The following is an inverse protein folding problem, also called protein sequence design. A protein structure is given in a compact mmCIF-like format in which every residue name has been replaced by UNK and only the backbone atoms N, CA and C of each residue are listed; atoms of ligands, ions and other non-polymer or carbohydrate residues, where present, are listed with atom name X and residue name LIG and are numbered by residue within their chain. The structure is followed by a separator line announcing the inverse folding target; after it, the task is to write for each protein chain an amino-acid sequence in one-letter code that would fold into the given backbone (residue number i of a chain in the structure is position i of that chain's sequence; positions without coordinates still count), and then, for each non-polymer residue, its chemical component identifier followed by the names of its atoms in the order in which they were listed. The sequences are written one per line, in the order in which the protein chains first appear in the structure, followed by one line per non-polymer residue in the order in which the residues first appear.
data_IF_736553708218
#
_entry.id   IF_736553708218
#
_cell.length_a   1.000
_cell.length_b   1.000
_cell.length_c   1.000
_cell.angle_alpha   90.00
_cell.angle_beta   90.00
_cell.angle_gamma   90.00
#
_symmetry.space_group_name_H-M   'P 1'
#
loop_
_entity.id
_entity.type
_entity.pdbx_description
1 polymer ?
#
# COMPACT_ATOMS: atom_id res chain seq x y z
N UNK A 1 -1.76 9.17 8.23
CA UNK A 1 -1.04 8.08 7.83
C UNK A 1 -0.09 6.87 8.70
N UNK A 2 0.23 5.97 8.80
CA UNK A 2 1.40 5.39 9.83
C UNK A 2 2.46 4.85 9.15
N UNK A 3 3.47 4.81 9.58
CA UNK A 3 5.05 4.44 8.46
C UNK A 3 5.07 3.37 9.55
N UNK A 4 5.78 2.39 8.73
CA UNK A 4 6.79 1.47 9.51
C UNK A 4 7.96 1.21 8.77
N UNK A 5 8.90 0.06 9.32
CA UNK A 5 10.65 0.11 8.31
C UNK A 5 9.43 -0.21 7.05
N UNK A 6 8.89 -0.50 6.32
CA UNK A 6 8.96 -1.23 5.02
C UNK A 6 7.94 0.04 4.90
N UNK A 7 7.60 1.22 4.88
CA UNK A 7 7.06 2.23 4.37
C UNK A 7 5.70 2.74 4.77
N UNK A 8 5.02 3.43 3.75
CA UNK A 8 3.43 4.13 4.95
C UNK A 8 2.59 2.69 4.57
N UNK A 9 2.10 2.62 5.69
CA UNK A 9 0.80 1.44 6.34
C UNK A 9 -0.30 2.01 4.79
N UNK A 10 -0.82 1.42 3.67
CA UNK A 10 -1.62 1.86 3.35
C UNK A 10 -3.09 0.77 3.70
N UNK A 11 -3.83 1.39 4.06
CA UNK A 11 -5.21 0.42 4.60
C UNK A 11 -6.66 0.85 3.62
N UNK A 12 -7.80 0.26 3.46
CA UNK A 12 -8.67 0.58 3.13
C UNK A 12 -9.17 1.80 3.07
N UNK A 13 -8.97 2.24 4.52
CA UNK A 13 -10.50 3.37 5.06
C UNK A 13 -9.11 5.03 4.36
N UNK A 14 -7.21 4.72 4.43
CA UNK A 14 -6.65 5.54 3.81
C UNK A 14 -6.81 6.05 2.59
N UNK A 15 -7.05 4.80 1.54
CA UNK A 15 -7.00 5.14 0.47
C UNK A 15 -8.69 5.47 0.03
N UNK A 16 -9.56 4.69 0.46
CA UNK A 16 -10.98 5.36 0.19
C UNK A 16 -11.13 7.22 0.43
N UNK A 17 -9.93 7.78 1.42
CA UNK A 17 -9.93 9.28 1.44
C UNK A 17 -9.04 9.42 0.41
N UNK A 18 -8.66 9.01 -0.48
CA UNK A 18 -7.42 9.44 -1.35
C UNK A 18 -7.74 8.85 -2.90
N UNK A 19 -8.42 8.48 -2.99
CA UNK A 19 -8.71 7.87 -4.63
C UNK A 19 -7.77 8.51 -5.46
N UNK A 20 -7.71 9.64 -5.89
CA UNK A 20 -6.95 9.89 -6.69
C UNK A 20 -5.53 10.07 -6.59
N UNK A 21 -5.54 9.98 -5.17
CA UNK A 21 -3.47 10.80 -5.23
C UNK A 21 -2.92 9.09 -5.61
N UNK A 22 -1.42 9.73 -5.76
CA UNK A 22 -0.29 8.27 -6.50
C UNK A 22 0.06 8.20 -5.02
N UNK A 23 0.52 6.66 -5.11
CA UNK A 23 1.49 6.10 -4.05
C UNK A 23 2.19 5.71 -5.29
N UNK A 24 3.53 5.43 -4.53
CA UNK A 24 4.84 5.10 -5.56
C UNK A 24 5.80 4.33 -4.69
N UNK A 25 6.32 3.25 -5.25
CA UNK A 25 6.67 1.69 -4.96
C UNK A 25 5.98 0.99 -3.93
N UNK A 26 4.90 0.76 -4.57
CA UNK A 26 3.79 0.46 -3.50
C UNK A 26 4.37 -1.24 -4.16
N UNK A 27 4.10 -1.81 -2.57
CA UNK A 27 4.43 -3.35 -2.39
C UNK A 27 3.70 -3.98 -1.66
N UNK A 28 2.91 -5.16 -1.48
CA UNK A 28 2.60 -6.25 -1.08
C UNK A 28 3.37 -7.08 -0.89
N UNK A 29 3.25 -7.17 0.32
CA UNK A 29 3.96 -8.52 1.58
C UNK A 29 2.93 -9.38 2.25
N UNK A 30 3.72 -10.79 2.35
CA UNK A 30 3.19 -12.06 3.19
C UNK A 30 2.33 -11.38 4.11
N UNK A 31 1.56 -11.64 5.33
CA UNK A 31 0.86 -11.51 6.60
C UNK A 31 2.04 -12.10 7.27
N UNK A 32 2.84 -13.05 7.53
CA UNK A 32 3.47 -14.36 8.24
C UNK A 32 4.57 -13.02 8.53
N UNK A 33 5.21 -12.52 9.87
CA UNK A 33 5.93 -11.64 10.58
C UNK A 33 6.66 -11.59 9.49
N UNK A 34 6.03 -10.21 9.28
CA UNK A 34 6.88 -8.74 9.16
C UNK A 34 7.92 -8.38 9.68
N UNK A 35 8.54 -9.59 10.76
CA UNK A 35 9.98 -9.23 11.41
C UNK A 35 11.02 -9.75 10.30
N UNK A 36 10.74 -10.83 10.22
CA UNK A 36 12.12 -11.71 9.49
C UNK A 36 11.93 -12.23 8.27
N UNK A 37 10.44 -12.84 7.97
CA UNK A 37 10.30 -12.86 6.07
C UNK A 37 9.16 -12.31 5.33
N UNK A 38 9.16 -11.10 5.58
CA UNK A 38 8.67 -10.38 4.78
C UNK A 38 8.64 -10.63 3.35
N UNK A 39 7.79 -11.91 2.53
CA UNK A 39 8.06 -11.80 1.30
C UNK A 39 7.38 -10.58 0.17
N UNK A 40 7.51 -9.97 -0.59
CA UNK A 40 7.23 -9.65 -1.69
C UNK A 40 6.38 -10.35 -2.59
N UNK A 41 5.24 -10.47 -3.09
CA UNK A 41 4.09 -10.97 -3.70
C UNK A 41 3.83 -9.82 -5.12
N UNK A 42 3.57 -8.18 -4.67
CA UNK A 42 3.83 -7.51 -5.44
C UNK A 42 3.96 -6.78 -5.66
N UNK A 43 4.74 -6.24 -6.66
CA UNK A 43 5.94 -4.83 -6.68
C UNK A 43 5.37 -3.69 -7.74
N UNK A 44 4.63 -2.64 -7.26
CA UNK A 44 4.25 -1.64 -8.59
C UNK A 44 5.42 -0.30 -8.39
N UNK A 45 5.55 0.15 -9.05
CA UNK A 45 5.93 1.64 -9.44
C UNK A 45 5.65 2.61 -9.21
N UNK A 46 4.29 2.72 -9.62
CA UNK A 46 3.19 3.74 -9.01
C UNK A 46 1.71 3.32 -9.38
N UNK A 47 0.76 3.33 -8.41
CA UNK A 47 -0.52 3.46 -8.53
C UNK A 47 -1.40 4.31 -7.78
N UNK A 48 -2.44 4.87 -8.34
CA UNK A 48 -3.61 5.36 -7.71
C UNK A 48 -3.93 5.10 -6.50
N UNK A 49 -4.66 5.77 -5.65
CA UNK A 49 -5.32 4.92 -4.75
C UNK A 49 -6.32 4.14 -4.72
N UNK A 50 -7.17 4.16 -6.37
CA UNK A 50 -8.37 3.75 -6.74
C UNK A 50 -7.60 2.18 -6.59
N UNK A 51 -6.35 2.22 -7.34
CA UNK A 51 -5.83 0.97 -8.20
C UNK A 51 -5.22 0.13 -6.75
N UNK A 52 -4.89 0.76 -5.76
CA UNK A 52 -4.48 -0.07 -4.72
C UNK A 52 -5.24 -0.52 -3.99
N UNK A 53 -6.63 -0.13 -4.23
CA UNK A 53 -7.48 -0.40 -3.11
C UNK A 53 -8.16 -1.78 -4.34
N UNK A 54 -8.26 -1.83 -5.49
CA UNK A 54 -8.82 -2.93 -6.36
C UNK A 54 -7.84 -3.73 -6.14
N UNK A 55 -6.44 -3.69 -6.51
CA UNK A 55 -5.24 -4.91 -6.12
C UNK A 55 -5.73 -5.53 -4.29
N UNK A 56 -5.93 -4.55 -3.40
CA UNK A 56 -6.13 -5.20 -1.72
C UNK A 56 -7.54 -6.26 -1.91
N UNK A 57 -8.60 -5.42 -2.68
CA UNK A 57 -9.92 -6.60 -3.07
C UNK A 57 -9.39 -7.80 -3.01
N UNK A 58 -8.50 -8.07 -4.32
CA UNK A 58 -8.09 -9.19 -4.92
C UNK A 58 -7.19 -10.25 -3.78
N UNK A 59 -6.66 -9.32 -3.32
CA UNK A 59 -5.32 -9.81 -2.16
C UNK A 59 -5.78 -9.93 -0.78
N UNK A 60 -6.45 -10.19 -0.21
CA UNK A 60 -6.54 -9.81 1.31
C UNK A 60 -5.89 -10.18 2.32
N UNK A 61 -5.48 -10.98 2.17
CA UNK A 61 -4.39 -11.64 3.00
C UNK A 61 -3.04 -10.73 3.02
N UNK A 62 -2.41 -9.93 2.44
CA UNK A 62 -1.50 -9.32 1.80
C UNK A 62 -1.42 -7.79 3.03
N UNK A 63 -0.46 -7.30 3.33
CA UNK A 63 0.01 -6.39 3.76
C UNK A 63 0.64 -5.50 2.86
N UNK A 64 0.03 -3.96 2.62
CA UNK A 64 0.51 -3.12 1.44
C UNK A 64 1.25 -2.23 1.97
N UNK A 65 2.01 -1.47 1.32
CA UNK A 65 2.84 -0.37 1.83
C UNK A 65 3.44 0.26 0.69
N UNK A 66 3.86 1.62 0.61
CA UNK A 66 4.03 2.76 -0.68
C UNK A 66 5.38 3.13 0.02
N UNK A 67 6.57 3.88 -0.54
CA UNK A 67 7.42 4.62 -0.22
C UNK A 67 6.97 6.03 0.50
N UNK A 68 6.06 6.41 -1.22
CA UNK A 68 5.60 7.92 -1.32
C UNK A 68 4.57 8.02 -1.60
N UNK A 69 3.46 8.84 -0.75
CA UNK A 69 2.51 9.37 -1.11
C UNK A 69 2.13 10.85 -1.72
N UNK A 70 1.76 10.90 -2.97
CA UNK A 70 1.61 12.27 -3.21
C UNK A 70 0.28 12.49 -3.65
N UNK A 71 -0.42 13.11 -2.37
CA UNK A 71 -2.15 14.03 -2.34
C UNK A 71 -2.24 14.79 -2.60
N UNK A 72 -3.85 15.13 -2.81
CA UNK A 72 -3.81 16.65 -3.16
C UNK A 72 -4.36 17.09 -2.34
N UNK A 73 -4.13 18.24 -2.02
CA UNK A 73 -4.30 19.11 -0.66
C UNK A 73 -5.59 19.24 -0.69
N UNK A 74 -6.26 19.03 0.85
CA UNK A 74 -7.77 19.42 0.91
C UNK A 74 -7.92 20.64 0.93
#
# INVERSE_FOLDING_TARGET
MKRDIFGICLSRNMLSSNLSGTFTHVRAYTKANLGEDAKVMHAFPQLSGKEVLANMESARSLVWRAEFACLEPK
#
